data_IF_712346820684
#
_entry.id   IF_712346820684
#
_cell.length_a   1.000
_cell.length_b   1.000
_cell.length_c   1.000
_cell.angle_alpha   90.00
_cell.angle_beta   90.00
_cell.angle_gamma   90.00
#
_symmetry.space_group_name_H-M   'P 1'
#
loop_
_entity.id
_entity.type
_entity.pdbx_description
1 polymer ?
#
# COMPACT_ATOMS: atom_id res chain seq x y z
N UNK A 1 12.69 -21.15 7.05
CA UNK A 1 12.65 -19.49 6.57
C UNK A 1 14.72 -18.74 6.38
N UNK A 2 15.26 -19.05 7.41
CA UNK A 2 16.66 -18.46 6.39
C UNK A 2 17.03 -19.41 6.00
N UNK A 3 17.10 -20.58 5.71
CA UNK A 3 17.65 -21.55 4.52
C UNK A 3 16.75 -21.65 2.81
N UNK A 4 15.92 -20.65 3.34
CA UNK A 4 14.53 -21.45 1.96
C UNK A 4 14.25 -19.66 1.40
N UNK A 5 14.53 -18.78 1.85
CA UNK A 5 14.20 -17.56 1.74
C UNK A 5 15.76 -16.80 0.87
N UNK A 6 16.93 -17.51 0.40
CA UNK A 6 17.69 -17.21 -0.10
C UNK A 6 17.62 -17.96 -1.66
N UNK A 7 16.30 -19.14 -1.57
CA UNK A 7 16.45 -20.00 -2.93
C UNK A 7 15.38 -18.92 -3.66
N UNK A 8 14.25 -18.24 -2.93
CA UNK A 8 13.35 -16.87 -3.37
C UNK A 8 13.85 -15.89 -4.21
N UNK A 9 14.77 -15.61 -3.87
CA UNK A 9 15.78 -14.49 -4.36
C UNK A 9 16.17 -14.35 -5.80
N UNK A 10 16.00 -13.84 -6.90
CA UNK A 10 16.36 -13.41 -8.19
C UNK A 10 17.35 -12.22 -8.07
N UNK A 11 17.92 -12.04 -9.52
CA UNK A 11 18.78 -11.06 -9.93
C UNK A 11 19.37 -10.13 -8.79
N UNK A 12 19.16 -9.00 -8.64
CA UNK A 12 19.78 -7.93 -7.71
C UNK A 12 19.91 -8.24 -6.34
N UNK A 13 19.02 -8.74 -5.60
CA UNK A 13 18.70 -9.14 -4.33
C UNK A 13 19.24 -10.40 -3.84
N UNK A 14 19.20 -11.62 -4.87
CA UNK A 14 20.55 -12.70 -5.08
C UNK A 14 21.78 -12.33 -4.90
N UNK A 15 22.16 -11.51 -5.89
CA UNK A 15 23.61 -10.80 -6.08
C UNK A 15 23.68 -10.85 -4.98
N UNK A 16 23.25 -9.52 -4.08
CA UNK A 16 23.24 -8.82 -2.95
C UNK A 16 23.37 -9.90 -1.86
N UNK A 17 22.54 -10.75 -1.42
CA UNK A 17 22.60 -11.95 -0.67
C UNK A 17 23.86 -12.66 -0.35
N UNK A 18 24.15 -13.35 -1.29
CA UNK A 18 25.53 -14.15 -2.02
C UNK A 18 26.70 -12.94 -1.46
N UNK A 19 27.02 -11.63 -1.55
CA UNK A 19 28.17 -10.63 -1.17
C UNK A 19 28.01 -10.32 0.38
N UNK A 20 26.84 -10.50 0.85
CA UNK A 20 26.95 -10.06 2.50
C UNK A 20 27.94 -10.75 2.93
N UNK A 21 28.97 -10.48 3.91
CA UNK A 21 30.44 -10.74 4.63
C UNK A 21 29.81 -12.13 5.51
N UNK A 22 30.59 -13.04 5.63
CA UNK A 22 30.49 -13.95 6.06
C UNK A 22 30.38 -13.99 7.61
N UNK A 23 28.99 -14.86 8.20
CA UNK A 23 29.04 -14.17 9.25
C UNK A 23 27.81 -13.08 10.01
N UNK A 24 27.82 -12.17 8.99
CA UNK A 24 27.10 -11.10 8.99
C UNK A 24 25.67 -10.84 9.36
N UNK A 25 25.10 -12.30 9.16
CA UNK A 25 23.33 -12.88 8.69
C UNK A 25 23.56 -14.03 9.37
N UNK A 26 23.31 -14.22 11.01
CA UNK A 26 23.13 -15.55 11.32
C UNK A 26 21.58 -15.89 11.81
N UNK A 27 20.86 -14.87 11.87
CA UNK A 27 19.69 -15.24 12.33
C UNK A 27 18.38 -14.85 11.18
N UNK A 28 17.35 -15.43 11.24
CA UNK A 28 15.95 -15.00 10.10
C UNK A 28 15.64 -13.77 10.30
N UNK A 29 15.79 -13.39 11.69
CA UNK A 29 15.00 -11.65 11.96
C UNK A 29 16.27 -10.57 11.00
N UNK A 30 17.65 -10.75 12.01
CA UNK A 30 18.69 -10.11 10.97
C UNK A 30 18.69 -10.15 9.55
N UNK A 31 18.46 -11.05 8.80
CA UNK A 31 18.48 -11.16 7.18
C UNK A 31 16.94 -10.56 7.10
N UNK A 32 16.02 -10.80 7.79
CA UNK A 32 14.90 -9.97 7.37
C UNK A 32 14.96 -8.25 7.33
N UNK A 33 15.52 -7.87 8.79
CA UNK A 33 15.45 -6.77 8.87
C UNK A 33 16.85 -5.64 7.68
N UNK A 34 17.70 -6.32 7.42
CA UNK A 34 18.63 -6.14 6.45
C UNK A 34 18.38 -6.27 5.15
N UNK A 35 17.40 -6.84 4.78
CA UNK A 35 16.83 -7.22 3.26
C UNK A 35 15.67 -5.87 3.39
N UNK A 36 14.79 -5.64 4.24
CA UNK A 36 14.20 -5.17 4.39
C UNK A 36 14.03 -3.35 4.31
N UNK A 37 15.94 -3.35 4.84
CA UNK A 37 16.23 -1.92 4.84
C UNK A 37 17.26 -1.29 3.70
N UNK A 38 17.19 -2.47 2.79
CA UNK A 38 17.84 -2.39 1.60
C UNK A 38 16.95 -1.94 0.70
N UNK A 39 15.75 -2.99 0.45
CA UNK A 39 14.74 -2.98 -0.51
C UNK A 39 13.32 -2.65 -0.47
N UNK A 40 13.24 -2.53 1.18
CA UNK A 40 11.91 -1.80 1.56
C UNK A 40 12.21 -1.02 2.38
N UNK A 41 13.12 0.49 2.42
CA UNK A 41 13.63 1.36 3.24
C UNK A 41 12.16 1.64 4.06
N UNK A 42 12.10 1.57 5.38
CA UNK A 42 11.14 2.25 6.17
C UNK A 42 10.91 3.81 5.71
N UNK A 43 11.40 4.53 5.62
CA UNK A 43 11.47 5.57 5.29
C UNK A 43 10.97 6.17 3.83
N UNK A 44 10.98 5.29 3.13
CA UNK A 44 10.41 5.30 1.47
C UNK A 44 8.87 4.76 1.61
N UNK A 45 8.74 3.62 2.25
CA UNK A 45 7.29 3.30 2.88
C UNK A 45 6.65 4.22 3.63
N UNK A 46 7.02 4.88 4.46
CA UNK A 46 6.74 5.73 5.18
C UNK A 46 6.29 7.09 4.39
N UNK A 47 6.59 7.40 3.11
CA UNK A 47 6.81 8.59 2.32
C UNK A 47 5.53 7.99 1.52
N UNK A 48 5.65 6.75 1.02
CA UNK A 48 4.58 6.11 0.24
C UNK A 48 3.00 6.11 0.81
N UNK A 49 2.97 5.94 2.13
CA UNK A 49 2.49 5.46 2.79
C UNK A 49 1.32 7.26 3.23
N UNK A 50 2.33 7.82 3.45
CA UNK A 50 1.96 9.22 3.64
C UNK A 50 1.16 10.12 2.68
N UNK A 51 1.21 9.52 0.94
CA UNK A 51 0.54 10.13 0.22
C UNK A 51 -0.98 9.42 -0.18
N UNK A 52 -1.15 8.49 0.85
CA UNK A 52 -2.19 7.60 0.89
C UNK A 52 -2.99 7.83 1.82
N UNK A 53 -2.46 8.34 3.07
CA UNK A 53 -3.04 8.68 3.97
C UNK A 53 -3.85 10.25 4.00
N UNK A 54 -2.60 11.08 3.10
CA UNK A 54 -3.17 12.09 2.99
C UNK A 54 -3.91 12.43 1.20
N UNK A 55 -4.56 11.72 1.05
CA UNK A 55 -4.71 11.58 -0.27
C UNK A 55 -6.13 12.41 -0.27
N UNK A 56 -6.10 13.49 -1.53
CA UNK A 56 -7.23 14.32 -1.93
C UNK A 56 -7.81 14.23 -3.14
N UNK A 57 -8.98 14.52 -3.45
CA UNK A 57 -10.15 14.67 -4.72
C UNK A 57 -8.90 16.02 -5.13
N UNK A 58 -8.73 16.10 -6.56
CA UNK A 58 -8.21 17.60 -7.02
C UNK A 58 -9.44 17.75 -7.71
N UNK A 59 -9.64 19.45 -7.27
CA UNK A 59 -10.58 20.28 -7.93
C UNK A 59 -11.67 19.65 -9.14
N UNK A 60 -10.66 19.83 -10.57
CA UNK A 60 -11.02 18.69 -11.51
C UNK A 60 -11.16 17.59 -11.97
N UNK A 61 -10.75 16.79 -11.17
CA UNK A 61 -11.02 14.95 -11.09
C UNK A 61 -12.48 14.41 -10.05
N UNK A 62 -12.91 14.00 -11.58
CA UNK A 62 -14.25 12.94 -11.32
C UNK A 62 -13.98 11.82 -10.38
N UNK A 63 -15.05 11.57 -9.41
CA UNK A 63 -14.81 10.27 -8.52
C UNK A 63 -13.93 9.11 -9.27
N UNK A 64 -14.01 8.82 -10.67
CA UNK A 64 -13.30 7.91 -11.27
C UNK A 64 -11.69 8.04 -11.52
N UNK A 65 -11.38 9.27 -11.84
CA UNK A 65 -9.86 9.60 -11.71
C UNK A 65 -9.52 9.27 -10.69
N UNK A 66 -10.31 9.78 -9.45
CA UNK A 66 -9.57 10.16 -8.27
C UNK A 66 -9.27 9.08 -7.82
N UNK A 67 -10.61 7.63 -8.04
CA UNK A 67 -10.34 6.17 -7.84
C UNK A 67 -9.07 5.67 -8.18
N UNK A 68 -8.72 5.79 -9.68
CA UNK A 68 -7.81 5.23 -10.63
C UNK A 68 -6.12 5.81 -10.19
N UNK A 69 -6.15 6.99 -9.65
CA UNK A 69 -4.81 7.73 -9.08
C UNK A 69 -4.69 7.37 -7.32
N UNK A 70 -5.94 6.70 -6.57
CA UNK A 70 -5.76 6.32 -5.66
C UNK A 70 -5.20 5.25 -5.79
N UNK A 71 -5.63 4.22 -6.22
CA UNK A 71 -5.41 2.62 -6.65
C UNK A 71 -3.54 2.46 -7.11
N UNK A 72 -3.49 3.65 -8.09
CA UNK A 72 -1.75 3.69 -8.36
C UNK A 72 -1.21 3.78 -7.32
N UNK A 73 -1.42 4.62 -6.12
CA UNK A 73 -1.13 4.95 -5.11
C UNK A 73 -0.32 3.61 -3.84
N UNK A 74 -2.14 2.67 -4.02
CA UNK A 74 -1.59 1.71 -3.50
C UNK A 74 -0.71 0.41 -3.86
N UNK A 75 -1.12 0.23 -5.70
CA UNK A 75 0.35 -0.66 -6.10
C UNK A 75 1.68 -0.17 -6.01
N UNK A 76 1.54 0.99 -5.72
CA UNK A 76 3.66 1.64 -5.44
C UNK A 76 3.49 1.44 -4.19
N UNK A 77 2.93 1.32 -2.90
CA UNK A 77 2.74 0.19 -1.21
C UNK A 77 2.86 -0.90 -1.26
N UNK A 78 3.59 -1.53 -0.62
CA UNK A 78 3.89 -2.82 -0.41
C UNK A 78 2.26 -3.67 0.33
N UNK A 79 1.60 -4.59 -0.22
CA UNK A 79 0.49 -5.45 0.04
C UNK A 79 -0.08 -5.66 1.50
N UNK A 80 0.66 -5.28 2.43
CA UNK A 80 0.06 -6.22 3.30
C UNK A 80 0.13 -4.65 4.56
N UNK A 81 0.24 -3.43 4.27
CA UNK A 81 0.28 -2.36 5.36
C UNK A 81 -1.55 -1.70 5.61
N UNK A 82 -2.16 -2.11 4.86
CA UNK A 82 -4.02 -1.50 4.86
C UNK A 82 -4.53 -3.13 4.66
N UNK A 83 -5.75 -2.83 5.73
CA UNK A 83 -6.82 -3.76 5.07
C UNK A 83 -8.04 -2.76 3.91
N UNK A 84 -8.37 -3.95 2.90
CA UNK A 84 -9.43 -3.44 2.04
C UNK A 84 -10.54 -2.32 2.60
N UNK A 85 -10.99 -2.33 3.87
CA UNK A 85 -11.44 -1.77 4.63
C UNK A 85 -10.88 0.19 4.83
N UNK A 86 -9.58 -0.18 5.14
CA UNK A 86 -8.71 1.23 5.59
C UNK A 86 -8.74 1.32 4.11
N UNK A 87 -8.45 0.56 2.75
CA UNK A 87 -8.48 1.19 1.41
C UNK A 87 -9.59 2.28 1.38
N UNK A 88 -11.24 1.60 1.30
CA UNK A 88 -12.20 2.21 1.44
C UNK A 88 -12.36 3.39 2.23
N UNK A 89 -11.99 2.98 3.16
CA UNK A 89 -11.95 4.46 4.40
C UNK A 89 -11.23 6.13 4.12
N UNK A 90 -9.83 5.30 3.95
CA UNK A 90 -9.16 6.61 3.23
C UNK A 90 -9.84 6.84 1.96
N UNK A 91 -9.98 6.52 1.38
CA UNK A 91 -10.31 6.94 -0.40
C UNK A 91 -11.39 7.89 0.09
N UNK A 92 -12.69 7.57 0.84
CA UNK A 92 -14.27 7.90 0.95
C UNK A 92 -13.40 9.80 2.09
N UNK A 93 -12.66 9.34 2.76
CA UNK A 93 -12.10 10.63 3.08
C UNK A 93 -11.25 11.68 2.80
N UNK A 94 -10.64 11.24 1.81
CA UNK A 94 -10.21 12.26 0.56
C UNK A 94 -11.29 12.83 -0.41
N UNK A 95 -11.93 12.45 -0.59
CA UNK A 95 -13.22 12.69 -1.40
C UNK A 95 -13.82 14.09 -0.95
N UNK A 96 -14.13 15.22 -2.26
CA UNK A 96 -14.67 16.78 -1.93
C UNK A 96 -15.65 15.62 -1.48
N UNK A 97 -17.19 17.10 -0.86
CA UNK A 97 -18.29 17.08 0.14
C UNK A 97 -18.74 16.63 -1.15
N UNK A 98 -19.14 17.26 -2.36
CA UNK A 98 -20.35 16.86 -3.86
C UNK A 98 -19.82 15.02 -3.56
N UNK A 99 -19.22 14.64 -4.40
CA UNK A 99 -18.59 13.50 -4.31
C UNK A 99 -19.07 12.48 -3.50
N UNK A 100 -18.60 13.00 -1.78
CA UNK A 100 -19.07 12.02 -0.93
C UNK A 100 -20.85 12.33 -0.68
N UNK A 101 -21.49 13.55 -1.06
CA UNK A 101 -22.77 13.14 -0.82
C UNK A 101 -23.22 12.60 -1.74
N UNK A 102 -22.82 12.59 -3.53
CA UNK A 102 -23.51 11.22 -4.20
C UNK A 102 -23.06 9.67 -3.71
N UNK A 103 -22.16 9.33 -3.47
CA UNK A 103 -21.76 8.35 -2.98
C UNK A 103 -22.86 7.66 -1.66
N UNK A 104 -23.06 8.96 -0.79
CA UNK A 104 -24.07 8.72 0.67
C UNK A 104 -24.93 8.40 0.08
N UNK A 105 -25.78 8.82 -1.38
CA UNK A 105 -27.08 8.27 -1.18
C UNK A 105 -27.65 7.17 -1.73
N UNK A 106 -26.62 6.11 -2.21
CA UNK A 106 -26.38 4.78 -2.12
C UNK A 106 -26.44 4.63 -0.58
N UNK A 107 -26.36 5.00 0.54
CA UNK A 107 -25.69 4.27 1.67
C UNK A 107 -24.43 4.84 1.77
N UNK A 108 -24.40 5.49 3.63
CA UNK A 108 -23.49 6.03 3.79
C UNK A 108 -21.86 4.55 3.86
N UNK A 109 -20.73 5.18 3.15
CA UNK A 109 -19.74 3.92 2.81
C UNK A 109 -19.23 3.67 3.75
N UNK A 110 -18.97 4.33 5.07
CA UNK A 110 -18.06 3.89 6.46
C UNK A 110 -19.27 2.57 7.23
N UNK A 111 -20.91 2.59 6.57
CA UNK A 111 -21.63 1.55 7.00
C UNK A 111 -21.45 0.29 6.19
N UNK A 112 -21.13 0.51 4.92
CA UNK A 112 -21.48 -0.74 3.91
C UNK A 112 -20.02 -1.78 4.12
N UNK A 113 -20.82 -3.17 4.22
CA UNK A 113 -19.63 -4.20 3.83
C UNK A 113 -18.48 -3.66 2.62
N UNK A 114 -17.39 -4.45 2.43
CA UNK A 114 -16.04 -3.99 1.50
C UNK A 114 -16.48 -3.98 0.22
N UNK A 115 -17.34 -4.88 -0.06
CA UNK A 115 -17.83 -5.49 -1.45
C UNK A 115 -18.66 -4.40 -1.99
N UNK A 116 -19.58 -3.93 -0.95
CA UNK A 116 -20.89 -2.59 -1.41
C UNK A 116 -20.10 -1.40 -1.96
N UNK A 117 -19.32 -1.33 -1.00
CA UNK A 117 -18.45 -0.04 -1.13
C UNK A 117 -17.71 -0.03 -2.32
N UNK A 118 -16.95 -0.76 -2.53
CA UNK A 118 -16.09 -1.34 -3.46
C UNK A 118 -17.54 -0.93 -5.09
N UNK A 119 -18.21 -1.77 -5.07
CA UNK A 119 -19.14 -1.31 -6.00
C UNK A 119 -19.82 0.15 -6.25
N UNK A 120 -19.89 0.65 -5.06
CA UNK A 120 -20.52 2.01 -4.84
C UNK A 120 -19.24 2.93 -5.89
N UNK A 121 -18.20 2.91 -6.05
CA UNK A 121 -16.77 3.79 -6.21
C UNK A 121 -16.46 3.19 -7.97
N UNK A 122 -17.22 1.71 -8.48
CA UNK A 122 -16.91 1.95 -9.76
C UNK A 122 -18.05 2.15 -10.42
#
# INVERSE_FOLDING_TARGET
MLREFPMSLTGAASCWLRNEPTGSITTWDGLKTKFLNKYCPPTQTAKKMKKITNFQQEPDENLYQAWERFIELLMKCPQNYLTEMQEVILFYNGLGIPTRQILDSRGAIPSKTVADAKIAIQ
#
